data_IF_965032849672
#
_entry.id   IF_965032849672
#
_cell.length_a   1.000
_cell.length_b   1.000
_cell.length_c   1.000
_cell.angle_alpha   90.00
_cell.angle_beta   90.00
_cell.angle_gamma   90.00
#
_symmetry.space_group_name_H-M   'P 1'
#
loop_
_entity.id
_entity.type
_entity.pdbx_description
1 polymer ?
#
# COMPACT_ATOMS: atom_id res chain seq x y z
N UNK A 1 25.20 1.79 9.09
CA UNK A 1 24.02 2.78 8.76
C UNK A 1 24.63 3.83 8.29
N UNK A 2 24.01 4.98 7.20
CA UNK A 2 24.66 6.50 6.70
C UNK A 2 24.90 7.07 8.10
N UNK A 3 25.87 7.77 8.03
CA UNK A 3 25.95 8.81 9.53
C UNK A 3 25.14 9.91 8.78
N UNK A 4 24.86 11.28 9.82
CA UNK A 4 23.56 12.32 9.13
C UNK A 4 24.59 13.02 8.72
N UNK A 5 26.24 13.41 9.25
CA UNK A 5 27.22 13.76 8.32
C UNK A 5 27.90 13.41 7.26
N UNK A 6 27.33 12.67 6.61
CA UNK A 6 28.06 11.96 5.44
C UNK A 6 26.43 12.38 4.25
N UNK A 7 25.25 13.16 4.61
CA UNK A 7 24.70 13.51 3.77
C UNK A 7 25.21 15.07 3.28
N UNK A 8 24.58 15.29 2.10
CA UNK A 8 24.71 16.41 1.10
C UNK A 8 23.65 17.63 1.04
N UNK A 9 23.52 18.07 2.39
CA UNK A 9 22.40 19.05 2.06
C UNK A 9 22.85 20.28 0.83
N UNK A 10 21.89 20.79 0.40
CA UNK A 10 21.99 21.30 -0.66
C UNK A 10 22.91 22.79 -0.10
N UNK A 11 22.57 23.81 -0.87
CA UNK A 11 23.25 25.41 -0.81
C UNK A 11 22.60 25.99 0.86
N UNK A 12 21.19 25.62 1.00
CA UNK A 12 20.88 26.34 1.88
C UNK A 12 20.79 25.67 3.08
N UNK A 13 21.15 24.48 3.02
CA UNK A 13 21.53 23.50 3.86
C UNK A 13 19.84 22.27 4.34
N UNK A 14 19.60 22.12 2.72
CA UNK A 14 18.25 21.69 2.84
C UNK A 14 18.61 19.88 2.14
N UNK A 15 17.96 19.07 2.62
CA UNK A 15 17.67 17.53 1.93
C UNK A 15 16.15 17.39 1.45
N UNK A 16 15.73 16.87 0.23
CA UNK A 16 14.50 16.39 -0.09
C UNK A 16 14.26 15.24 0.51
N UNK A 17 12.91 15.11 1.39
CA UNK A 17 12.48 14.00 1.16
C UNK A 17 11.19 13.11 0.62
N UNK A 18 11.03 12.36 -0.04
CA UNK A 18 9.92 11.10 -0.39
C UNK A 18 9.57 11.13 0.68
N UNK A 19 8.28 11.30 0.81
CA UNK A 19 7.83 10.30 1.94
C UNK A 19 6.75 9.57 1.60
N UNK A 20 6.87 8.04 2.07
CA UNK A 20 6.22 6.98 1.47
C UNK A 20 5.60 6.04 2.29
N UNK A 21 4.09 5.57 1.88
CA UNK A 21 3.38 5.19 2.61
C UNK A 21 3.47 3.86 2.74
N UNK A 22 3.94 3.13 4.13
CA UNK A 22 4.61 1.73 4.59
C UNK A 22 3.62 0.87 4.12
N UNK A 23 2.40 0.74 3.68
CA UNK A 23 0.95 0.17 3.40
C UNK A 23 0.96 -0.23 1.85
N UNK A 24 0.54 0.98 1.39
CA UNK A 24 -0.02 1.24 -0.08
C UNK A 24 1.44 1.41 -0.92
N UNK A 25 2.78 1.81 -0.42
CA UNK A 25 3.71 2.33 -1.61
C UNK A 25 3.50 3.41 -2.04
N UNK A 26 2.16 4.32 -1.97
CA UNK A 26 1.91 5.31 -2.60
C UNK A 26 3.09 6.44 -2.16
N UNK A 27 4.03 7.49 -3.18
CA UNK A 27 4.14 8.79 -2.62
C UNK A 27 3.14 9.65 -1.92
N UNK A 28 3.49 9.76 -0.69
CA UNK A 28 2.41 11.23 0.10
C UNK A 28 2.78 12.55 -0.03
N UNK A 29 4.03 12.69 -0.22
CA UNK A 29 4.74 14.17 -0.22
C UNK A 29 5.97 14.39 -0.54
N UNK A 30 6.52 15.04 -0.68
CA UNK A 30 7.72 15.71 -1.08
C UNK A 30 7.74 16.52 0.20
N UNK A 31 8.79 16.50 0.88
CA UNK A 31 8.85 17.42 2.00
C UNK A 31 10.80 17.95 2.06
N UNK A 32 11.39 19.09 2.69
CA UNK A 32 12.58 19.21 2.96
C UNK A 32 12.84 19.12 4.40
N UNK A 33 14.01 18.37 4.51
CA UNK A 33 14.89 18.88 6.25
C UNK A 33 15.50 19.59 6.07
N UNK A 34 15.74 19.78 7.24
CA UNK A 34 17.52 20.16 7.51
C UNK A 34 18.23 19.52 8.57
N UNK A 35 19.40 19.70 8.62
CA UNK A 35 19.85 19.02 9.96
C UNK A 35 19.27 18.23 11.26
N UNK A 36 18.48 19.99 11.61
CA UNK A 36 17.68 20.25 13.01
C UNK A 36 16.55 18.93 12.69
N UNK A 37 15.61 18.94 11.82
CA UNK A 37 14.55 18.59 11.29
C UNK A 37 14.76 16.86 11.44
N UNK A 38 15.49 16.66 10.46
CA UNK A 38 16.29 15.08 10.76
C UNK A 38 16.69 14.59 12.19
N UNK A 39 17.65 15.61 12.90
CA UNK A 39 17.58 15.07 14.21
C UNK A 39 16.72 14.80 14.97
N UNK A 40 15.15 15.44 14.99
CA UNK A 40 13.91 15.58 15.51
C UNK A 40 13.41 14.49 14.95
N UNK A 41 13.23 13.94 13.61
CA UNK A 41 12.79 12.96 13.37
C UNK A 41 13.09 11.67 14.16
N UNK A 42 14.44 11.40 13.66
CA UNK A 42 15.29 10.05 14.07
C UNK A 42 15.11 10.00 15.85
N UNK A 43 14.74 11.06 17.27
CA UNK A 43 14.35 10.92 17.93
C UNK A 43 13.28 10.76 18.09
N UNK A 44 12.56 11.22 17.35
CA UNK A 44 10.63 11.12 17.80
C UNK A 44 10.21 10.16 17.28
N UNK A 45 11.02 9.40 16.24
CA UNK A 45 10.30 8.41 15.25
C UNK A 45 9.13 9.34 14.49
N UNK A 46 9.03 10.28 14.36
CA UNK A 46 7.58 10.99 13.61
C UNK A 46 8.35 11.83 12.61
N UNK A 47 7.97 12.32 11.57
CA UNK A 47 8.07 12.70 10.27
C UNK A 47 8.08 14.55 10.98
N UNK A 48 9.58 15.23 10.80
CA UNK A 48 9.59 16.81 11.37
C UNK A 48 10.08 16.87 9.94
N UNK A 49 9.58 18.39 9.57
CA UNK A 49 10.25 18.70 8.49
C UNK A 49 10.98 20.54 8.41
N UNK A 50 11.54 21.32 7.67
CA UNK A 50 11.36 22.35 7.54
C UNK A 50 10.50 22.88 6.43
N UNK A 51 9.90 23.75 7.02
CA UNK A 51 8.96 24.86 5.95
C UNK A 51 9.54 25.93 5.46
N UNK A 52 10.19 25.81 4.17
CA UNK A 52 10.64 26.79 3.21
C UNK A 52 10.17 28.04 3.05
N UNK A 53 8.82 27.96 3.42
CA UNK A 53 8.06 29.13 3.15
C UNK A 53 7.28 29.80 4.59
N UNK A 54 7.48 29.40 5.66
CA UNK A 54 6.81 29.69 7.40
C UNK A 54 8.41 29.92 7.38
N UNK A 55 9.75 29.15 6.99
CA UNK A 55 11.47 29.17 7.84
C UNK A 55 11.16 28.94 9.34
N UNK A 56 10.36 27.64 9.55
CA UNK A 56 10.12 27.09 10.95
C UNK A 56 10.22 25.16 10.90
N UNK A 57 10.47 24.96 11.53
CA UNK A 57 10.34 23.03 11.90
C UNK A 57 8.86 23.15 11.99
N UNK A 58 8.30 21.92 11.34
CA UNK A 58 7.24 21.42 11.38
C UNK A 58 7.09 19.68 11.46
N UNK A 59 6.48 19.44 13.11
CA UNK A 59 6.11 18.12 13.17
C UNK A 59 4.86 17.89 12.57
N UNK A 60 5.08 16.88 11.37
CA UNK A 60 3.87 16.46 10.73
C UNK A 60 2.70 15.56 11.35
N UNK A 61 1.30 16.57 12.11
CA UNK A 61 0.60 16.11 12.12
C UNK A 61 0.25 17.09 13.97
N UNK A 62 0.81 17.67 14.53
CA UNK A 62 1.33 18.17 15.15
C UNK A 62 -0.48 19.42 15.54
N UNK A 63 -0.78 19.98 14.58
CA UNK A 63 -2.11 20.54 14.17
C UNK A 63 -2.98 19.70 14.34
N UNK A 64 -2.79 18.56 13.38
CA UNK A 64 -4.52 18.15 12.82
C UNK A 64 -4.48 16.44 13.14
N UNK A 65 -3.73 16.14 14.26
CA UNK A 65 -3.14 14.58 14.89
C UNK A 65 -2.95 13.46 13.73
N UNK A 66 -2.88 13.86 12.46
CA UNK A 66 -2.12 12.62 11.82
C UNK A 66 -1.02 13.09 10.92
N UNK A 67 -0.90 12.10 12.48
CA UNK A 67 0.92 11.96 12.59
C UNK A 67 1.37 10.89 11.35
N UNK A 68 3.20 11.37 11.03
CA UNK A 68 3.45 10.03 10.25
C UNK A 68 4.80 9.19 11.66
N UNK A 69 4.46 8.59 11.64
CA UNK A 69 5.20 7.00 12.65
C UNK A 69 6.43 6.45 11.30
N UNK A 70 7.78 6.90 11.41
CA UNK A 70 8.80 6.10 10.50
C UNK A 70 9.25 4.87 10.82
N UNK A 71 8.82 4.26 9.39
CA UNK A 71 9.51 2.52 9.41
C UNK A 71 10.29 2.87 9.03
N UNK A 72 11.31 3.65 8.38
CA UNK A 72 12.54 3.53 7.85
C UNK A 72 13.18 5.12 7.26
N UNK A 73 14.18 5.69 7.37
CA UNK A 73 15.20 6.36 6.19
C UNK A 73 15.79 5.62 5.58
N UNK A 74 16.09 5.78 4.21
CA UNK A 74 17.13 5.82 3.45
C UNK A 74 17.77 6.56 2.42
N UNK A 75 18.96 7.02 2.70
CA UNK A 75 19.46 7.88 1.34
C UNK A 75 19.65 7.24 0.27
N UNK A 76 19.67 8.03 -0.90
CA UNK A 76 20.01 7.67 -1.99
C UNK A 76 21.35 7.35 -2.81
N UNK A 77 22.19 7.36 -3.62
CA UNK A 77 23.52 6.53 -3.62
C UNK A 77 24.01 7.83 -3.63
N UNK A 78 24.01 9.26 -3.86
CA UNK A 78 24.77 10.07 -3.85
C UNK A 78 24.77 10.86 -2.75
N UNK A 79 23.75 10.04 -1.59
CA UNK A 79 23.38 10.98 -0.63
C UNK A 79 22.74 12.15 -0.47
N UNK A 80 22.08 12.83 -1.32
CA UNK A 80 21.50 14.36 -1.61
C UNK A 80 19.80 14.28 -1.37
N UNK A 81 19.35 12.77 -1.51
CA UNK A 81 18.05 12.67 -1.31
C UNK A 81 17.86 11.66 -0.05
N UNK A 82 16.42 11.54 0.56
CA UNK A 82 15.97 10.88 1.50
C UNK A 82 14.69 10.19 1.30
N UNK A 83 14.22 9.13 0.87
CA UNK A 83 13.05 8.04 1.31
C UNK A 83 12.73 7.86 2.57
N UNK A 84 11.48 7.99 3.25
CA UNK A 84 11.26 7.79 4.29
C UNK A 84 9.65 7.03 4.60
N UNK A 85 10.23 6.06 5.01
CA UNK A 85 8.79 5.12 4.68
C UNK A 85 8.13 5.48 6.38
N UNK A 86 6.58 5.33 5.94
CA UNK A 86 5.57 5.84 7.70
C UNK A 86 4.45 5.13 7.63
N UNK A 87 3.92 4.48 8.62
CA UNK A 87 2.67 4.51 8.56
C UNK A 87 1.71 5.70 9.35
N UNK A 88 1.22 5.80 8.60
CA UNK A 88 0.47 7.18 9.22
C UNK A 88 -1.23 7.19 9.64
N UNK A 89 -1.40 8.06 10.86
CA UNK A 89 -2.67 8.04 11.51
C UNK A 89 -3.65 8.33 10.99
N UNK A 90 -3.89 9.37 9.41
CA UNK A 90 -4.92 9.79 8.91
C UNK A 90 -4.14 9.73 7.66
N UNK A 91 -5.15 11.04 6.55
CA UNK A 91 -4.67 12.08 5.55
C UNK A 91 -3.16 12.31 5.74
N UNK A 92 -2.24 12.15 4.92
CA UNK A 92 -1.22 13.05 4.84
C UNK A 92 -1.31 14.23 4.03
N UNK A 93 -2.47 14.63 3.18
CA UNK A 93 -2.56 16.14 2.82
C UNK A 93 -3.58 16.52 3.67
N UNK A 94 -3.25 17.76 3.43
CA UNK A 94 -4.21 18.90 4.35
C UNK A 94 -5.64 19.08 3.92
N UNK A 95 -5.95 18.84 2.56
CA UNK A 95 -6.83 18.62 1.73
C UNK A 95 -8.54 17.64 1.95
N UNK A 96 -7.37 16.85 2.68
CA UNK A 96 -8.47 15.36 3.16
C UNK A 96 -7.89 14.05 2.44
N UNK A 97 -6.97 14.58 1.40
CA UNK A 97 -7.12 13.38 0.26
C UNK A 97 -5.54 12.78 1.12
N UNK A 98 -5.53 11.40 1.00
CA UNK A 98 -4.25 10.66 1.14
C UNK A 98 -2.60 10.88 0.85
N UNK A 99 -2.60 11.49 -0.47
CA UNK A 99 -1.58 11.85 -0.93
C UNK A 99 -1.45 13.29 -1.33
N UNK A 100 -0.76 14.40 -1.61
CA UNK A 100 -0.47 15.44 -2.38
C UNK A 100 -0.22 15.05 -3.92
N UNK A 101 -0.01 14.14 -4.49
CA UNK A 101 0.38 13.49 -5.67
C UNK A 101 -1.32 13.05 -6.59
N UNK A 102 -1.98 13.67 -6.85
CA UNK A 102 -3.55 13.17 -6.96
C UNK A 102 -3.73 13.71 -8.33
N UNK A 103 -3.03 14.30 -8.95
CA UNK A 103 -3.29 15.09 -10.48
C UNK A 103 -2.61 14.59 -11.57
N UNK A 104 -2.58 13.41 -12.37
CA UNK A 104 -1.47 12.86 -13.28
C UNK A 104 -1.04 14.18 -14.08
N UNK A 105 -0.08 14.22 -14.85
CA UNK A 105 0.73 14.48 -15.71
C UNK A 105 0.54 13.93 -17.08
N UNK A 106 0.93 12.84 -17.23
CA UNK A 106 1.05 12.02 -18.78
C UNK A 106 0.61 10.49 -17.69
N UNK A 107 -0.36 9.97 -18.94
CA UNK A 107 -0.83 8.58 -18.74
C UNK A 107 -0.28 7.74 -20.23
N UNK A 108 0.51 6.84 -19.65
CA UNK A 108 0.77 5.92 -20.84
C UNK A 108 -0.59 5.22 -21.90
N UNK A 109 -0.85 5.39 -23.18
CA UNK A 109 -2.19 5.10 -23.87
C UNK A 109 -1.51 2.83 -23.38
N UNK A 110 -0.44 2.57 -23.72
CA UNK A 110 0.37 1.11 -23.82
C UNK A 110 0.60 0.14 -22.43
N UNK A 111 1.43 1.66 -21.71
CA UNK A 111 2.07 0.76 -20.72
C UNK A 111 0.91 1.13 -19.43
N UNK A 112 0.33 0.30 -19.12
CA UNK A 112 -0.11 0.45 -17.23
C UNK A 112 0.32 -0.05 -16.23
N UNK A 113 1.01 0.40 -15.18
CA UNK A 113 1.24 0.04 -14.57
C UNK A 113 0.47 -1.23 -13.57
N UNK A 114 0.79 -2.61 -13.51
CA UNK A 114 -0.31 -3.98 -12.97
C UNK A 114 0.43 -3.13 -11.33
N UNK A 115 -1.38 -3.58 -10.94
CA UNK A 115 -1.59 -3.43 -9.14
C UNK A 115 -2.88 -4.32 -8.66
N UNK A 116 -2.50 -4.93 -7.56
CA UNK A 116 -3.54 -5.39 -6.89
C UNK A 116 -4.68 -4.45 -6.97
N UNK A 117 -4.28 -3.12 -6.09
CA UNK A 117 -5.45 -1.89 -6.72
C UNK A 117 -5.59 -1.78 -7.35
N UNK A 118 -5.48 -1.50 -8.69
CA UNK A 118 -5.85 -1.51 -9.55
C UNK A 118 -6.35 -2.50 -10.26
N UNK A 119 -6.70 -4.07 -10.15
CA UNK A 119 -7.01 -4.83 -10.20
C UNK A 119 -8.76 -4.93 -9.28
N UNK A 120 -8.20 -4.53 -8.27
CA UNK A 120 -9.53 -4.62 -7.43
C UNK A 120 -10.64 -3.21 -7.93
N UNK A 121 -10.11 -2.06 -8.07
CA UNK A 121 -10.76 -0.85 -9.14
C UNK A 121 -11.25 -1.19 -10.41
N UNK A 122 -10.82 -2.13 -11.11
CA UNK A 122 -11.12 -2.46 -12.09
C UNK A 122 -12.33 -3.74 -11.64
N UNK A 123 -12.02 -4.94 -11.33
CA UNK A 123 -13.59 -5.46 -10.76
C UNK A 123 -14.43 -4.99 -10.31
N UNK A 124 -14.52 -3.99 -9.54
CA UNK A 124 -15.50 -3.16 -8.72
C UNK A 124 -16.10 -2.02 -9.53
N UNK A 125 -15.40 -1.71 -10.91
CA UNK A 125 -15.84 -0.97 -12.08
C UNK A 125 -16.95 -2.33 -12.54
N UNK A 126 -16.64 -3.37 -12.81
CA UNK A 126 -17.35 -4.42 -13.66
C UNK A 126 -18.71 -5.16 -12.47
N UNK A 127 -18.52 -4.42 -11.53
CA UNK A 127 -19.81 -4.65 -10.14
C UNK A 127 -20.97 -3.77 -10.39
N UNK A 128 -20.60 -2.12 -10.78
CA UNK A 128 -21.19 -0.99 -10.77
C UNK A 128 -21.55 -0.91 -11.98
N UNK A 129 -20.71 -0.94 -13.20
CA UNK A 129 -21.47 -0.95 -14.50
C UNK A 129 -21.72 -1.91 -15.17
N UNK A 130 -21.67 -3.10 -14.72
CA UNK A 130 -22.34 -4.37 -15.31
C UNK A 130 -22.04 -4.37 -16.66
N UNK A 131 -20.91 -4.29 -17.01
CA UNK A 131 -20.25 -4.46 -18.45
C UNK A 131 -20.65 -5.78 -19.33
N UNK A 132 -21.38 -5.71 -20.10
CA UNK A 132 -21.96 -7.03 -21.14
C UNK A 132 -20.97 -7.41 -21.73
N UNK A 133 -21.20 -9.04 -21.30
CA UNK A 133 -20.01 -9.97 -21.69
C UNK A 133 -18.81 -10.15 -21.01
N UNK A 134 -18.83 -9.09 -20.21
CA UNK A 134 -18.08 -9.60 -19.08
C UNK A 134 -17.86 -10.65 -17.78
N UNK A 135 -17.01 -11.76 -17.78
CA UNK A 135 -16.91 -12.81 -16.87
C UNK A 135 -17.04 -12.34 -15.41
N UNK A 136 -16.33 -10.65 -14.94
CA UNK A 136 -16.62 -10.72 -13.64
C UNK A 136 -18.10 -10.12 -13.37
N UNK A 137 -18.89 -9.94 -14.32
CA UNK A 137 -20.14 -9.22 -13.88
C UNK A 137 -21.48 -10.18 -14.26
N UNK A 138 -20.90 -11.59 -14.72
CA UNK A 138 -21.56 -12.62 -14.53
C UNK A 138 -21.56 -13.18 -12.91
N UNK A 139 -20.54 -13.20 -12.77
CA UNK A 139 -20.01 -13.63 -11.37
C UNK A 139 -20.92 -12.67 -10.39
N UNK A 140 -20.89 -11.76 -10.07
CA UNK A 140 -21.82 -10.69 -9.45
C UNK A 140 -23.31 -10.73 -9.43
N UNK A 141 -23.10 -11.04 -10.93
CA UNK A 141 -24.93 -10.95 -10.65
C UNK A 141 -25.25 -13.00 -10.92
N UNK A 142 -24.71 -13.15 -10.81
CA UNK A 142 -24.79 -14.93 -10.17
C UNK A 142 -25.05 -14.83 -8.59
N UNK A 143 -24.39 -14.01 -7.87
CA UNK A 143 -24.34 -13.39 -6.57
C UNK A 143 -23.03 -14.91 -5.63
N UNK A 144 -23.36 -14.20 -4.44
CA UNK A 144 -22.29 -15.11 -3.28
C UNK A 144 -21.67 -16.74 -3.72
N UNK A 145 -23.03 -17.41 -3.92
CA UNK A 145 -23.02 -18.94 -4.21
C UNK A 145 -22.23 -19.29 -5.18
N UNK A 146 -21.89 -18.33 -6.49
CA UNK A 146 -21.11 -18.55 -7.63
C UNK A 146 -19.81 -18.68 -7.93
N UNK A 147 -19.62 -17.34 -6.68
CA UNK A 147 -17.90 -16.97 -6.39
C UNK A 147 -17.62 -17.76 -5.56
N UNK A 148 -18.34 -18.12 -4.49
CA UNK A 148 -17.99 -19.21 -3.50
C UNK A 148 -17.58 -20.58 -4.27
N UNK A 149 -18.22 -21.29 -5.40
CA UNK A 149 -17.92 -22.00 -5.83
C UNK A 149 -17.12 -22.04 -6.54
N UNK A 150 -16.74 -20.98 -7.23
CA UNK A 150 -15.41 -21.05 -7.98
C UNK A 150 -14.51 -20.79 -7.25
N UNK A 151 -14.21 -20.17 -6.05
CA UNK A 151 -13.42 -20.20 -5.21
C UNK A 151 -12.69 -21.60 -4.34
N UNK A 152 -13.66 -22.56 -4.37
CA UNK A 152 -13.57 -23.98 -4.17
C UNK A 152 -12.95 -24.70 -5.10
N UNK A 153 -13.19 -24.64 -6.46
CA UNK A 153 -13.01 -25.14 -7.39
C UNK A 153 -11.58 -24.76 -7.80
N UNK A 154 -11.09 -23.68 -7.59
CA UNK A 154 -9.85 -23.17 -7.70
C UNK A 154 -8.81 -23.50 -6.98
N UNK A 155 -9.29 -23.67 -5.65
CA UNK A 155 -8.44 -24.54 -4.73
C UNK A 155 -7.92 -25.58 -4.76
N UNK A 156 -9.68 -26.50 -5.43
CA UNK A 156 -8.89 -27.79 -5.66
C UNK A 156 -8.06 -28.01 -7.00
N UNK A 157 -8.09 -27.13 -7.41
CA UNK A 157 -7.34 -26.83 -8.85
C UNK A 157 -5.71 -26.63 -8.37
N UNK A 158 -5.22 -26.11 -7.88
CA UNK A 158 -4.18 -25.82 -7.01
C UNK A 158 -3.99 -26.99 -6.42
N UNK A 159 -4.62 -27.48 -5.72
CA UNK A 159 -3.82 -28.91 -5.21
C UNK A 159 -3.98 -29.99 -6.11
N UNK A 160 -4.39 -30.31 -7.27
CA UNK A 160 -3.80 -30.99 -7.98
C UNK A 160 -2.49 -30.83 -8.68
N UNK A 161 -2.50 -29.32 -9.26
CA UNK A 161 -1.74 -28.69 -10.10
C UNK A 161 -0.48 -29.17 -9.35
N UNK A 162 -0.28 -28.69 -8.52
CA UNK A 162 0.84 -28.68 -7.51
C UNK A 162 1.46 -30.03 -6.86
N UNK A 163 0.30 -31.46 -6.26
CA UNK A 163 0.40 -32.38 -6.60
C UNK A 163 1.10 -33.27 -7.78
N UNK A 164 0.55 -32.68 -9.23
CA UNK A 164 1.26 -32.68 -10.34
C UNK A 164 2.92 -31.99 -10.68
N UNK A 165 3.32 -31.98 -10.11
CA UNK A 165 3.95 -31.42 -9.90
C UNK A 165 4.36 -30.20 -11.17
N UNK A 166 3.66 -29.49 -11.55
CA UNK A 166 3.86 -28.66 -12.62
C UNK A 166 3.17 -27.21 -12.51
N UNK A 167 4.35 -26.33 -12.49
CA UNK A 167 4.74 -25.44 -12.08
C UNK A 167 3.98 -24.65 -12.70
N UNK A 168 3.61 -24.67 -13.92
CA UNK A 168 3.56 -23.54 -14.90
C UNK A 168 2.06 -23.40 -14.35
N UNK A 169 0.64 -24.73 -14.10
CA UNK A 169 -0.49 -24.92 -14.39
C UNK A 169 -0.75 -24.39 -12.44
N UNK A 170 0.81 -24.75 -11.90
CA UNK A 170 0.53 -24.48 -10.39
C UNK A 170 0.41 -22.53 -10.10
N UNK A 171 0.91 -22.02 -11.28
CA UNK A 171 0.66 -20.51 -11.16
C UNK A 171 -0.30 -19.86 -11.53
N UNK A 172 -1.13 -20.71 -12.82
CA UNK A 172 -2.02 -20.53 -13.80
C UNK A 172 -3.03 -20.51 -11.82
N UNK A 173 -3.41 -21.43 -11.54
CA UNK A 173 -4.52 -22.02 -10.52
C UNK A 173 -4.14 -20.78 -9.44
N UNK A 174 -3.24 -20.82 -8.47
CA UNK A 174 -3.03 -19.54 -7.66
C UNK A 174 -3.30 -18.84 -8.51
N UNK A 175 -2.93 -17.76 -9.60
CA UNK A 175 -3.12 -16.57 -10.09
C UNK A 175 -4.79 -16.76 -10.12
N UNK A 176 -5.53 -17.80 -10.41
CA UNK A 176 -7.17 -17.65 -11.01
C UNK A 176 -8.15 -17.77 -9.40
N UNK A 177 -7.78 -18.74 -8.26
CA UNK A 177 -7.91 -18.44 -6.77
C UNK A 177 -7.70 -16.79 -6.56
N UNK A 178 -6.74 -16.61 -6.55
CA UNK A 178 -6.14 -14.86 -6.02
C UNK A 178 -7.55 -14.38 -7.06
N UNK A 179 -7.71 -14.29 -8.14
CA UNK A 179 -8.51 -13.44 -8.79
C UNK A 179 -10.18 -13.69 -7.79
N UNK A 180 -10.46 -14.87 -7.85
CA UNK A 180 -11.83 -15.08 -7.51
C UNK A 180 -11.75 -15.02 -5.76
N UNK A 181 -10.68 -15.14 -5.39
CA UNK A 181 -10.94 -13.91 -3.89
C UNK A 181 -11.06 -12.71 -3.84
N UNK A 182 -10.40 -11.97 -5.03
CA UNK A 182 -11.10 -11.01 -5.07
C UNK A 182 -12.09 -10.61 -5.36
N UNK A 183 -12.68 -11.11 -6.65
CA UNK A 183 -14.06 -11.05 -5.89
C UNK A 183 -15.13 -11.21 -4.98
N UNK A 184 -14.42 -11.69 -4.31
CA UNK A 184 -15.15 -12.28 -3.08
C UNK A 184 -15.11 -11.48 -1.95
N UNK A 185 -13.95 -10.79 -1.97
CA UNK A 185 -13.80 -9.41 -1.60
C UNK A 185 -14.33 -8.50 -1.05
N UNK A 186 -14.61 -7.92 -2.93
CA UNK A 186 -15.81 -7.17 -3.17
C UNK A 186 -16.71 -7.61 -2.80
N UNK A 187 -17.47 -8.72 -3.06
CA UNK A 187 -19.01 -8.94 -3.04
C UNK A 187 -18.74 -9.13 -1.06
N UNK A 188 -18.19 -9.04 -0.38
CA UNK A 188 -18.22 -9.11 0.85
C UNK A 188 -17.64 -7.91 1.32
N UNK A 189 -16.98 -6.41 1.26
CA UNK A 189 -16.83 -5.29 0.98
C UNK A 189 -15.49 -5.09 1.81
N UNK A 190 -15.14 -6.27 1.11
CA UNK A 190 -13.24 -6.30 2.34
C UNK A 190 -12.59 -5.78 1.49
N UNK A 191 -11.36 -5.05 2.11
CA UNK A 191 -10.54 -4.33 1.19
C UNK A 191 -8.72 -4.82 1.17
N UNK A 192 -8.41 -4.77 0.20
CA UNK A 192 -6.72 -5.28 0.19
C UNK A 192 -6.27 -5.23 1.75
N UNK A 193 -6.31 -3.65 2.70
CA UNK A 193 -5.88 -3.26 3.63
C UNK A 193 -6.08 -3.89 4.54
N UNK A 194 -7.46 -4.39 5.06
CA UNK A 194 -8.13 -5.31 5.84
C UNK A 194 -7.18 -6.64 5.58
N UNK A 195 -7.11 -7.19 4.38
CA UNK A 195 -5.92 -8.33 4.58
C UNK A 195 -4.61 -8.55 4.54
N UNK A 196 -4.39 -7.08 4.63
CA UNK A 196 -2.89 -6.87 4.78
C UNK A 196 -2.40 -6.47 6.16
N UNK A 197 -4.02 -6.16 7.19
CA UNK A 197 -3.56 -5.46 8.55
C UNK A 197 -3.80 -7.23 9.12
N UNK A 198 -4.77 -8.16 8.86
CA UNK A 198 -4.59 -9.60 9.10
C UNK A 198 -3.36 -10.11 9.21
N UNK A 199 -2.78 -10.65 8.01
CA UNK A 199 -1.61 -10.56 7.48
C UNK A 199 -0.55 -10.14 8.54
N UNK A 200 -0.57 -8.98 8.75
CA UNK A 200 0.33 -8.39 9.80
C UNK A 200 0.26 -8.82 10.71
N UNK A 201 -0.48 -9.27 11.03
CA UNK A 201 -0.88 -9.72 12.62
C UNK A 201 -0.03 -11.57 12.75
N UNK A 202 -0.60 -11.87 11.55
CA UNK A 202 0.62 -13.58 11.42
C UNK A 202 1.80 -13.24 11.38
N UNK A 203 2.50 -12.18 11.07
CA UNK A 203 4.11 -12.04 11.09
C UNK A 203 4.42 -11.88 12.13
N UNK A 204 3.79 -11.28 13.36
CA UNK A 204 4.59 -11.27 15.06
C UNK A 204 4.07 -12.24 15.58
N UNK A 205 3.47 -13.50 15.00
CA UNK A 205 2.79 -14.56 15.71
C UNK A 205 3.54 -15.83 15.43
N UNK A 206 5.13 -15.89 15.50
CA UNK A 206 5.92 -16.99 15.04
C UNK A 206 5.20 -18.21 16.22
N UNK A 207 4.68 -17.88 17.08
CA UNK A 207 3.74 -19.02 17.74
C UNK A 207 2.25 -19.54 17.07
N UNK A 208 2.21 -21.10 16.42
CA UNK A 208 0.91 -21.18 16.31
C UNK A 208 0.07 -21.29 17.43
N UNK A 209 -0.22 -20.07 17.29
CA UNK A 209 -2.10 -20.07 17.98
C UNK A 209 -3.36 -20.33 17.75
N UNK A 210 -3.75 -21.67 17.15
CA UNK A 210 -4.74 -21.92 16.74
C UNK A 210 -5.83 -20.75 16.12
N UNK A 211 -6.31 -20.44 15.17
CA UNK A 211 -7.38 -19.46 15.08
C UNK A 211 -8.78 -19.64 15.65
N UNK A 212 -9.24 -19.19 16.72
CA UNK A 212 -10.19 -19.40 17.08
C UNK A 212 -10.94 -18.55 16.15
N UNK A 213 -12.49 -18.84 15.68
CA UNK A 213 -13.98 -17.85 14.70
C UNK A 213 -13.35 -16.36 15.42
N UNK A 214 -13.30 -15.88 14.99
CA UNK A 214 -13.51 -14.52 15.59
C UNK A 214 -15.24 -14.48 15.28
N UNK A 215 -15.89 -14.75 16.22
CA UNK A 215 -17.45 -14.16 16.65
C UNK A 215 -17.79 -12.91 16.73
N UNK A 216 -18.64 -12.30 15.65
CA UNK A 216 -19.26 -11.03 15.63
C UNK A 216 -20.51 -10.92 14.74
#
# INVERSE_FOLDING_TARGET
MVDIKDLKFDDKGLIPAIVVDAITKKVLTLAYMNEESLNISLKEHKTCFWSRSRQELWLKGETSGNFQHIVSITADCDRDALVVVVEKDGPACHKGTDSCFTEPLFISDELTEFSLEGLMTMLEGRKIEKKEGSYTTYLFEKGLDKILKKVGEECTEVIIAAKADDKKETIYEIADLAYHVMVLMLEMGISLEDIHNELKGRHVIDHKVKQEKMTS
#
